data_IF_920645447987
#
_entry.id   IF_920645447987
#
_cell.length_a   1.000
_cell.length_b   1.000
_cell.length_c   1.000
_cell.angle_alpha   90.00
_cell.angle_beta   90.00
_cell.angle_gamma   90.00
#
_symmetry.space_group_name_H-M   'P 1'
#
loop_
_entity.id
_entity.type
_entity.pdbx_description
1 polymer ?
#
# COMPACT_ATOMS: atom_id res chain seq x y z
N UNK A 1 22.72 17.32 12.13
CA UNK A 1 23.10 17.43 11.13
C UNK A 1 23.08 16.85 9.66
N UNK A 2 23.30 15.74 9.64
CA UNK A 2 22.78 14.29 8.29
C UNK A 2 21.43 14.10 8.15
N UNK A 3 20.37 14.22 9.32
CA UNK A 3 19.17 14.27 8.62
C UNK A 3 18.52 15.36 8.06
N UNK A 4 18.90 16.60 8.82
CA UNK A 4 18.31 18.00 7.73
C UNK A 4 19.00 18.08 5.95
N UNK A 5 20.50 17.44 5.83
CA UNK A 5 21.07 17.66 4.31
C UNK A 5 19.43 16.27 3.69
N UNK A 6 19.22 15.42 4.19
CA UNK A 6 17.86 14.44 3.25
C UNK A 6 16.95 15.09 2.53
N UNK A 7 16.83 16.57 3.21
CA UNK A 7 15.42 17.27 2.64
C UNK A 7 16.43 17.74 1.59
N UNK A 8 17.39 18.41 1.31
CA UNK A 8 17.85 19.24 0.46
C UNK A 8 18.05 17.55 -1.17
N UNK A 9 18.35 16.48 -0.13
CA UNK A 9 18.59 15.50 -1.20
C UNK A 9 17.08 15.60 -2.28
N UNK A 10 16.26 15.22 -1.50
CA UNK A 10 15.10 14.56 -1.78
C UNK A 10 14.27 15.95 -2.69
N UNK A 11 14.57 16.96 -2.66
CA UNK A 11 13.96 18.11 -3.28
C UNK A 11 14.82 18.29 -4.89
N UNK A 12 15.94 17.87 -4.78
CA UNK A 12 16.80 17.58 -5.58
C UNK A 12 16.09 16.32 -6.94
N UNK A 13 15.66 15.14 -6.51
CA UNK A 13 15.39 14.03 -7.06
C UNK A 13 13.98 14.27 -7.73
N UNK A 14 12.66 14.94 -6.56
CA UNK A 14 11.86 15.74 -6.86
C UNK A 14 11.71 16.51 -8.24
N UNK A 15 12.26 17.78 -8.23
CA UNK A 15 12.62 18.70 -9.14
C UNK A 15 12.84 17.70 -10.48
N UNK A 16 14.29 16.52 -10.48
CA UNK A 16 14.49 15.76 -11.71
C UNK A 16 13.22 15.20 -12.10
N UNK A 17 11.78 15.19 -11.44
CA UNK A 17 11.18 13.81 -11.57
C UNK A 17 9.53 14.94 -12.38
N UNK A 18 10.12 16.12 -12.22
CA UNK A 18 8.65 16.82 -11.79
C UNK A 18 8.49 17.89 -13.39
N UNK A 19 7.36 17.75 -13.92
CA UNK A 19 7.19 18.53 -15.24
C UNK A 19 6.78 19.95 -14.75
N UNK A 20 7.64 20.87 -15.61
CA UNK A 20 7.33 22.45 -15.00
C UNK A 20 5.74 22.71 -15.84
N UNK A 21 4.94 22.29 -15.23
CA UNK A 21 3.49 22.86 -15.05
C UNK A 21 2.85 22.72 -13.73
N UNK A 22 1.59 23.49 -13.71
CA UNK A 22 0.63 24.11 -12.08
C UNK A 22 1.28 23.07 -10.93
N UNK A 23 0.86 21.75 -11.26
CA UNK A 23 1.39 20.65 -10.37
C UNK A 23 2.39 20.58 -9.85
N UNK A 24 3.45 20.32 -10.83
CA UNK A 24 4.85 19.85 -10.69
C UNK A 24 5.33 21.17 -9.57
N UNK A 25 5.01 22.47 -10.49
CA UNK A 25 5.33 23.34 -9.21
C UNK A 25 4.77 23.80 -7.52
N UNK A 26 3.30 23.12 -7.80
CA UNK A 26 3.13 23.33 -6.25
C UNK A 26 4.17 21.88 -5.79
N UNK A 27 4.22 21.37 -6.08
CA UNK A 27 4.99 19.65 -5.34
C UNK A 27 6.20 20.27 -5.14
N UNK A 28 7.01 20.69 -6.04
CA UNK A 28 8.54 21.57 -5.78
C UNK A 28 8.37 22.71 -4.74
N UNK A 29 7.10 23.56 -4.71
CA UNK A 29 6.96 24.71 -3.40
C UNK A 29 6.39 23.87 -1.72
N UNK A 30 5.74 22.78 -2.23
CA UNK A 30 6.02 22.42 -0.92
C UNK A 30 7.31 21.45 -0.46
N UNK A 31 8.08 20.90 -1.17
CA UNK A 31 9.01 20.17 -1.02
C UNK A 31 10.25 21.56 -0.60
N UNK A 32 10.42 22.70 -1.09
CA UNK A 32 11.15 23.66 -1.46
C UNK A 32 11.06 24.16 0.79
N UNK A 33 9.21 24.44 0.84
CA UNK A 33 9.02 24.55 2.42
C UNK A 33 9.91 23.78 3.06
N UNK A 34 10.00 22.45 3.05
CA UNK A 34 10.67 21.56 4.09
C UNK A 34 12.01 21.49 4.20
N UNK A 35 12.62 22.10 3.11
CA UNK A 35 14.40 22.18 3.29
C UNK A 35 14.86 23.67 3.54
N UNK A 36 13.04 24.78 3.39
CA UNK A 36 13.60 26.11 4.05
C UNK A 36 13.12 25.77 5.71
N UNK A 37 12.40 24.91 6.35
CA UNK A 37 12.16 24.84 7.72
C UNK A 37 13.39 24.38 8.37
N UNK A 38 13.24 22.98 7.79
CA UNK A 38 14.44 21.38 8.68
C UNK A 38 15.92 21.65 7.88
N UNK A 39 16.52 22.86 6.94
CA UNK A 39 17.53 22.88 6.73
C UNK A 39 17.97 24.36 7.07
N UNK A 40 17.53 24.94 6.28
CA UNK A 40 17.86 26.61 5.95
C UNK A 40 17.55 27.23 7.24
N UNK A 41 16.63 27.44 7.73
CA UNK A 41 16.79 27.93 9.20
C UNK A 41 17.19 27.26 10.58
N UNK A 42 17.67 26.19 10.36
CA UNK A 42 18.36 25.31 11.55
C UNK A 42 20.03 26.10 11.06
N UNK A 43 20.34 26.40 10.14
CA UNK A 43 21.92 26.49 9.77
C UNK A 43 22.42 27.88 10.48
N UNK A 44 21.52 28.39 11.53
CA UNK A 44 22.36 29.70 12.18
C UNK A 44 22.75 28.86 13.16
N UNK A 45 21.73 28.09 13.96
CA UNK A 45 22.10 27.00 14.64
C UNK A 45 23.30 25.63 15.05
N UNK A 46 23.40 25.23 13.55
CA UNK A 46 24.55 24.73 13.19
C UNK A 46 26.31 25.07 12.86
N UNK A 47 25.89 26.07 12.38
CA UNK A 47 27.09 27.53 12.32
C UNK A 47 27.48 28.27 13.53
N UNK A 48 27.43 27.59 14.31
CA UNK A 48 28.37 28.59 15.99
C UNK A 48 29.50 28.85 15.27
N UNK A 49 29.66 30.04 15.40
CA UNK A 49 30.82 31.07 15.11
C UNK A 49 31.48 31.48 13.39
N UNK A 50 30.52 31.39 12.60
CA UNK A 50 31.38 31.25 11.33
C UNK A 50 30.12 32.82 10.50
N UNK A 51 30.73 33.54 10.27
CA UNK A 51 30.38 34.74 9.31
C UNK A 51 28.99 34.95 8.78
N UNK A 52 28.13 35.88 9.29
CA UNK A 52 26.78 36.47 9.20
C UNK A 52 26.59 36.75 7.43
N UNK A 53 27.49 36.77 7.20
CA UNK A 53 27.58 37.12 5.16
C UNK A 53 27.27 36.28 4.84
N UNK A 54 27.50 34.62 4.77
CA UNK A 54 27.07 33.69 4.05
C UNK A 54 25.66 33.14 4.15
N UNK A 55 25.03 33.38 5.73
CA UNK A 55 24.01 33.22 6.05
C UNK A 55 22.67 34.38 5.07
N UNK A 56 23.36 35.11 5.48
CA UNK A 56 22.73 36.17 4.23
C UNK A 56 22.26 36.01 2.62
N UNK A 57 23.42 34.92 2.12
CA UNK A 57 23.76 35.27 0.82
C UNK A 57 22.46 33.64 0.65
N UNK A 58 22.39 32.28 1.34
CA UNK A 58 22.05 31.45 1.38
C UNK A 58 19.94 32.01 1.61
N UNK A 59 19.91 33.03 2.86
CA UNK A 59 18.65 33.45 2.78
C UNK A 59 17.92 34.36 1.32
N UNK A 60 18.72 34.73 0.81
CA UNK A 60 18.62 35.63 -0.38
C UNK A 60 18.36 34.77 -1.62
N UNK A 61 19.37 33.83 -1.83
CA UNK A 61 19.06 32.95 -3.12
C UNK A 61 17.53 31.81 -2.23
N UNK A 62 17.54 31.58 -1.29
CA UNK A 62 16.40 31.14 -0.71
C UNK A 62 15.34 31.77 -1.15
N UNK A 63 15.12 33.03 -0.54
CA UNK A 63 14.07 33.74 -1.10
C UNK A 63 13.55 33.77 -2.89
N UNK A 64 14.59 34.02 -3.27
CA UNK A 64 14.54 33.98 -4.98
C UNK A 64 14.09 32.72 -5.42
N UNK A 65 14.29 31.20 -4.74
CA UNK A 65 14.03 29.97 -4.97
C UNK A 65 12.03 30.13 -4.20
N UNK A 66 11.94 31.01 -3.59
CA UNK A 66 10.89 30.89 -2.95
C UNK A 66 9.90 31.86 -3.66
N UNK A 67 10.76 32.66 -4.55
CA UNK A 67 9.83 33.74 -5.12
C UNK A 67 9.39 33.09 -7.07
N UNK A 68 10.63 32.03 -7.25
CA UNK A 68 10.30 31.14 -8.71
C UNK A 68 8.99 30.47 -8.43
N UNK A 69 9.30 29.50 -7.17
CA UNK A 69 8.05 28.66 -6.81
C UNK A 69 7.24 29.15 -6.70
N UNK A 70 6.99 30.18 -6.51
CA UNK A 70 5.19 31.12 -5.93
C UNK A 70 4.90 30.76 -4.49
N UNK A 71 4.28 31.66 -3.86
CA UNK A 71 3.89 31.30 -2.57
C UNK A 71 3.43 29.66 -2.34
N UNK A 72 4.04 28.71 -1.53
CA UNK A 72 3.40 27.26 -0.95
C UNK A 72 1.92 27.10 -0.19
N UNK A 73 1.24 28.58 -0.20
CA UNK A 73 -0.23 28.89 -0.05
C UNK A 73 -0.70 29.60 -1.52
N UNK A 74 -0.39 29.24 -2.71
CA UNK A 74 -1.10 29.43 -4.00
C UNK A 74 -2.61 28.39 -3.21
N UNK A 75 -3.45 29.03 -3.67
CA UNK A 75 -4.89 28.51 -3.28
C UNK A 75 -4.79 27.18 -2.63
N UNK A 76 -4.22 26.03 -1.83
CA UNK A 76 -4.76 25.38 -1.36
C UNK A 76 -6.08 25.15 -0.19
N UNK A 77 -7.15 26.08 -0.34
CA UNK A 77 -8.02 26.20 0.21
C UNK A 77 -8.67 24.86 0.07
N UNK A 78 -8.52 24.22 -1.25
CA UNK A 78 -8.95 22.84 -1.70
C UNK A 78 -8.16 21.79 -0.58
N UNK A 79 -6.92 21.81 -0.47
CA UNK A 79 -6.25 20.70 0.05
C UNK A 79 -6.51 21.24 1.48
N UNK A 80 -6.54 22.58 2.43
CA UNK A 80 -7.03 22.84 3.47
C UNK A 80 -7.98 22.47 3.80
N UNK A 81 -9.23 22.84 3.65
CA UNK A 81 -10.80 22.14 2.85
C UNK A 81 -10.79 20.60 2.97
N UNK A 82 -10.22 19.88 2.08
CA UNK A 82 -9.92 18.55 2.32
C UNK A 82 -9.26 18.13 3.61
N UNK A 83 -8.15 18.69 4.24
CA UNK A 83 -7.17 18.46 5.13
C UNK A 83 -8.62 18.29 6.29
N UNK A 84 -9.59 20.02 6.34
CA UNK A 84 -10.08 19.90 7.57
C UNK A 84 -11.20 18.80 7.25
N UNK A 85 -11.54 18.45 6.41
CA UNK A 85 -12.76 17.22 5.96
C UNK A 85 -12.71 16.01 6.14
N UNK A 86 -11.05 15.69 5.97
CA UNK A 86 -10.31 14.71 5.85
C UNK A 86 -9.74 14.04 6.66
N UNK A 87 -9.43 15.26 7.47
CA UNK A 87 -8.24 14.52 8.89
C UNK A 87 -7.22 15.42 8.42
N UNK A 88 -5.56 14.87 9.49
CA UNK A 88 -4.55 15.02 9.14
C UNK A 88 -4.21 14.04 9.52
N UNK A 89 -3.17 12.74 8.96
CA UNK A 89 -2.43 11.74 9.16
C UNK A 89 -1.87 11.74 10.57
N UNK A 90 -2.42 10.94 11.65
CA UNK A 90 -1.94 10.76 12.63
C UNK A 90 -0.32 10.71 13.13
N UNK A 91 0.62 11.55 13.58
CA UNK A 91 1.73 11.38 13.72
C UNK A 91 2.14 10.30 14.59
N UNK A 92 2.91 9.10 14.34
CA UNK A 92 3.20 7.67 15.39
C UNK A 92 3.73 8.64 16.80
N UNK A 93 3.40 7.86 17.71
CA UNK A 93 3.54 8.26 18.84
C UNK A 93 4.67 7.89 19.73
N UNK A 94 5.30 6.16 19.02
CA UNK A 94 6.06 5.45 19.24
C UNK A 94 6.84 4.92 18.64
N UNK A 95 8.20 5.10 18.93
CA UNK A 95 9.14 4.49 17.77
C UNK A 95 9.56 2.55 17.76
N UNK A 96 8.42 1.93 18.16
CA UNK A 96 8.60 0.63 17.76
C UNK A 96 7.11 0.41 16.87
N UNK A 97 6.15 0.84 17.18
CA UNK A 97 5.03 1.42 16.09
C UNK A 97 5.97 2.01 14.89
N UNK A 98 6.58 2.54 14.82
CA UNK A 98 7.61 3.28 13.48
C UNK A 98 8.30 1.97 12.78
N UNK A 99 9.32 1.03 13.61
CA UNK A 99 9.63 0.33 13.21
C UNK A 99 8.81 -1.09 12.66
N UNK A 100 7.33 -1.09 13.25
CA UNK A 100 7.07 -2.09 12.70
C UNK A 100 6.31 -1.51 11.35
N UNK A 101 5.80 -0.53 11.48
CA UNK A 101 4.57 0.00 10.57
C UNK A 101 5.89 -0.32 9.07
N UNK A 102 7.30 0.07 9.57
CA UNK A 102 8.42 0.06 8.14
C UNK A 102 8.60 -1.46 7.91
N UNK A 103 8.53 -2.31 8.52
CA UNK A 103 9.05 -3.86 8.31
C UNK A 103 7.53 -4.24 7.27
N UNK A 104 6.54 -3.87 7.31
CA UNK A 104 4.95 -4.33 7.10
C UNK A 104 5.04 -3.48 5.59
N UNK A 105 5.34 -2.53 5.54
CA UNK A 105 5.55 -1.89 4.29
C UNK A 105 6.73 -2.47 3.23
N UNK A 106 7.61 -3.36 3.97
CA UNK A 106 8.71 -4.10 3.65
C UNK A 106 7.90 -5.21 3.02
N UNK A 107 7.44 -5.90 3.63
CA UNK A 107 6.68 -6.76 3.87
C UNK A 107 5.16 -6.84 2.57
N UNK A 108 5.09 -5.67 1.96
CA UNK A 108 3.81 -5.47 1.26
C UNK A 108 4.54 -5.17 0.07
N UNK A 109 5.62 -4.40 0.12
CA UNK A 109 6.73 -4.37 -1.07
C UNK A 109 6.93 -6.04 -1.56
N UNK A 110 7.18 -6.35 -0.91
CA UNK A 110 7.88 -8.09 -1.11
C UNK A 110 6.39 -9.19 -1.65
N UNK A 111 5.34 -8.65 -0.93
CA UNK A 111 3.94 -9.23 -1.46
C UNK A 111 3.33 -8.73 -2.74
N UNK A 112 3.97 -7.55 -3.44
CA UNK A 112 3.07 -7.04 -4.46
C UNK A 112 3.29 -7.04 -5.91
N UNK A 113 2.39 -7.96 -6.54
CA UNK A 113 2.13 -8.36 -7.91
C UNK A 113 2.40 -7.34 -8.76
N UNK A 114 3.36 -7.30 -9.26
CA UNK A 114 4.06 -6.55 -10.53
C UNK A 114 3.76 -6.84 -12.07
N UNK A 115 3.12 -6.48 -12.75
CA UNK A 115 3.45 -6.71 -14.04
C UNK A 115 4.91 -6.58 -15.19
N UNK A 116 5.52 -6.64 -15.60
CA UNK A 116 5.25 -8.46 -16.31
C UNK A 116 5.97 -9.22 -15.18
N UNK A 117 4.76 -10.91 -15.15
CA UNK A 117 5.41 -11.89 -13.96
C UNK A 117 6.44 -12.48 -15.10
N UNK A 118 7.84 -13.24 -14.96
CA UNK A 118 8.35 -13.93 -15.80
C UNK A 118 8.00 -15.47 -15.96
N UNK A 119 7.79 -15.98 -16.50
CA UNK A 119 7.53 -17.57 -16.94
C UNK A 119 8.31 -18.22 -16.41
N UNK A 120 7.94 -19.49 -16.14
CA UNK A 120 8.78 -20.70 -15.38
C UNK A 120 9.84 -20.92 -15.98
N UNK A 121 11.24 -20.77 -14.99
CA UNK A 121 12.33 -21.02 -15.34
C UNK A 121 13.25 -20.01 -15.75
N UNK A 122 13.31 -18.77 -15.59
CA UNK A 122 14.22 -17.81 -15.71
C UNK A 122 14.67 -17.10 -14.17
N UNK A 123 15.57 -17.03 -14.31
CA UNK A 123 16.01 -16.38 -12.86
C UNK A 123 15.79 -15.28 -12.26
N UNK A 124 14.71 -15.46 -11.24
CA UNK A 124 13.64 -14.59 -10.61
C UNK A 124 12.45 -15.05 -10.60
N UNK A 125 12.04 -16.47 -11.33
CA UNK A 125 11.00 -16.45 -12.05
C UNK A 125 10.40 -17.47 -10.45
N UNK A 126 11.27 -18.14 -9.65
CA UNK A 126 11.13 -18.84 -8.70
C UNK A 126 10.46 -18.67 -7.34
N UNK A 127 10.91 -16.72 -7.04
CA UNK A 127 10.30 -15.83 -5.98
C UNK A 127 8.76 -15.52 -6.50
N UNK A 128 8.97 -15.10 -7.67
CA UNK A 128 7.65 -14.65 -8.29
C UNK A 128 6.76 -15.19 -8.13
N UNK A 129 6.96 -17.12 -8.18
CA UNK A 129 6.03 -17.61 -8.23
C UNK A 129 5.82 -18.46 -6.74
N UNK A 130 6.29 -17.86 -6.07
CA UNK A 130 6.56 -18.33 -4.73
C UNK A 130 5.58 -16.79 -4.31
N UNK A 131 5.53 -15.95 -4.74
CA UNK A 131 4.48 -14.90 -4.33
C UNK A 131 3.61 -14.76 -4.58
N UNK A 132 3.05 -15.02 -5.74
CA UNK A 132 1.74 -15.57 -6.29
C UNK A 132 1.76 -16.93 -5.67
N UNK A 133 2.34 -17.58 -5.39
CA UNK A 133 1.00 -18.95 -4.66
C UNK A 133 1.23 -18.36 -2.78
N UNK A 134 1.75 -17.87 -2.63
CA UNK A 134 1.29 -16.80 -1.25
C UNK A 134 -0.02 -16.11 -1.31
N UNK A 135 -0.18 -15.32 -2.09
CA UNK A 135 -0.94 -14.48 -2.74
C UNK A 135 -2.02 -15.31 -2.68
N UNK A 136 -2.07 -16.19 -3.61
CA UNK A 136 -3.67 -16.91 -4.02
C UNK A 136 -3.90 -17.90 -2.85
N UNK A 137 -2.91 -18.37 -1.81
CA UNK A 137 -3.39 -19.56 -1.03
C UNK A 137 -3.63 -19.65 0.14
N UNK A 138 -2.85 -18.24 1.14
CA UNK A 138 -2.44 -17.85 2.67
C UNK A 138 -3.33 -16.90 2.35
N UNK A 139 -4.79 -17.03 2.96
CA UNK A 139 -5.44 -16.16 3.10
C UNK A 139 -4.91 -15.99 5.04
N UNK A 140 -4.71 -16.86 5.60
CA UNK A 140 -4.84 -16.62 6.82
C UNK A 140 -3.07 -15.60 7.13
N UNK A 141 -2.19 -15.78 6.21
CA UNK A 141 -1.18 -14.56 6.53
C UNK A 141 -1.98 -13.48 6.40
N UNK A 142 -2.65 -12.79 4.86
CA UNK A 142 -2.85 -11.88 4.68
C UNK A 142 -4.00 -11.19 5.84
N UNK A 143 -4.49 -11.79 6.57
CA UNK A 143 -5.28 -11.67 7.53
C UNK A 143 -4.63 -11.64 8.80
N UNK A 144 -3.34 -11.69 8.88
CA UNK A 144 -2.64 -11.32 9.98
C UNK A 144 -1.75 -10.17 9.68
N UNK A 145 -1.40 -10.03 8.72
CA UNK A 145 -0.93 -8.80 7.66
C UNK A 145 -1.87 -7.32 8.11
N UNK A 146 -3.36 -8.18 7.75
CA UNK A 146 -4.52 -6.82 7.88
C UNK A 146 -4.65 -6.58 9.20
N UNK A 147 -4.33 -7.74 10.09
CA UNK A 147 -4.18 -7.08 11.61
C UNK A 147 -3.44 -6.22 12.25
N UNK A 148 -2.00 -6.55 11.52
CA UNK A 148 -0.46 -5.40 12.67
C UNK A 148 -1.04 -4.42 11.92
N UNK A 149 -1.69 -4.11 10.29
CA UNK A 149 -2.14 -2.91 9.88
C UNK A 149 -2.93 -1.89 10.57
N UNK A 150 -3.98 -2.82 11.01
CA UNK A 150 -4.83 -2.12 12.01
C UNK A 150 -4.23 -2.26 13.14
N UNK A 151 -3.53 -2.93 13.66
CA UNK A 151 -3.31 -2.52 14.89
C UNK A 151 -2.36 -1.10 15.29
N UNK A 152 -1.17 -1.49 14.11
CA UNK A 152 -0.48 0.44 13.86
C UNK A 152 -1.57 1.28 14.05
N UNK A 153 -2.46 1.37 12.91
CA UNK A 153 -3.60 2.15 12.83
C UNK A 153 -3.67 2.62 14.40
N UNK A 154 -4.38 1.13 14.91
CA UNK A 154 -4.90 1.64 16.55
C UNK A 154 -4.06 2.77 17.35
N UNK A 155 -2.87 2.34 16.74
CA UNK A 155 -2.02 2.52 17.92
C UNK A 155 -1.15 3.73 17.44
N UNK A 156 -1.58 4.55 16.67
CA UNK A 156 -1.82 5.80 16.01
C UNK A 156 -2.72 7.20 16.71
N UNK A 157 -4.07 6.27 16.82
CA UNK A 157 -5.30 6.92 16.91
C UNK A 157 -5.62 6.45 18.38
N UNK A 158 -5.42 5.50 18.94
CA UNK A 158 -5.58 5.40 20.55
C UNK A 158 -4.35 5.09 21.12
N UNK A 159 -4.33 5.10 22.62
CA UNK A 159 -3.35 4.89 23.62
C UNK A 159 -3.39 3.42 24.12
N UNK A 160 -4.40 2.59 23.94
CA UNK A 160 -4.29 1.35 24.02
C UNK A 160 -4.12 0.49 23.24
N UNK A 161 -2.51 -0.05 22.68
CA UNK A 161 -2.33 -0.88 21.86
C UNK A 161 -0.65 -1.45 22.62
N UNK A 162 -0.62 -2.59 22.89
CA UNK A 162 0.46 -2.96 23.17
C UNK A 162 1.63 -3.16 22.03
N UNK A 163 3.02 -2.60 22.16
CA UNK A 163 3.67 -1.98 21.11
C UNK A 163 4.47 -3.61 20.76
N UNK A 164 4.54 -4.35 21.93
CA UNK A 164 5.18 -5.68 21.76
C UNK A 164 4.36 -7.17 21.22
N UNK A 165 2.95 -6.46 21.08
CA UNK A 165 2.41 -7.59 20.73
C UNK A 165 2.08 -7.55 18.90
N UNK A 166 2.00 -6.20 18.39
CA UNK A 166 2.25 -5.75 17.06
C UNK A 166 3.79 -6.00 16.58
N UNK A 167 4.76 -6.23 17.01
CA UNK A 167 6.05 -6.51 17.25
C UNK A 167 5.90 -7.97 16.72
N UNK A 168 5.62 -8.65 18.07
CA UNK A 168 5.74 -9.84 17.68
C UNK A 168 4.91 -10.75 16.54
N UNK A 169 3.86 -10.00 16.05
CA UNK A 169 3.08 -10.06 14.87
C UNK A 169 3.69 -10.22 13.92
N UNK A 170 4.46 -8.83 13.85
CA UNK A 170 4.93 -8.75 12.34
C UNK A 170 6.28 -9.56 12.68
N UNK A 171 7.10 -9.53 13.43
CA UNK A 171 8.27 -10.80 13.03
C UNK A 171 7.52 -12.24 12.54
N UNK A 172 6.70 -12.79 13.35
CA UNK A 172 5.87 -14.00 12.76
C UNK A 172 5.55 -14.20 11.54
N UNK A 173 5.02 -13.00 10.86
CA UNK A 173 5.16 -12.61 9.27
C UNK A 173 6.50 -12.73 8.63
N UNK A 174 7.03 -11.38 9.01
CA UNK A 174 8.57 -12.16 8.62
C UNK A 174 9.14 -13.20 8.12
N UNK A 175 9.25 -13.86 9.42
CA UNK A 175 9.88 -15.14 9.78
C UNK A 175 8.95 -16.14 8.31
N UNK A 176 7.68 -16.19 8.71
CA UNK A 176 6.77 -17.28 7.73
C UNK A 176 7.19 -16.82 6.28
N UNK A 177 7.20 -16.00 5.64
CA UNK A 177 7.37 -15.66 4.24
C UNK A 177 8.84 -15.30 4.05
N UNK A 178 9.85 -15.38 5.22
CA UNK A 178 11.32 -15.91 4.54
C UNK A 178 11.31 -17.38 4.25
N UNK A 179 10.74 -18.44 5.39
CA UNK A 179 10.66 -19.33 5.03
C UNK A 179 10.29 -19.87 3.57
N UNK A 180 9.36 -18.98 2.79
CA UNK A 180 8.93 -19.40 1.42
C UNK A 180 9.65 -18.66 0.61
N UNK A 181 10.85 -18.35 0.73
CA UNK A 181 11.46 -17.78 -0.18
C UNK A 181 11.20 -16.43 -0.37
N UNK A 182 10.49 -15.60 0.09
CA UNK A 182 10.22 -14.32 -0.18
C UNK A 182 11.11 -13.17 0.66
N UNK A 183 11.97 -12.88 -0.21
CA UNK A 183 12.96 -11.56 -0.36
C UNK A 183 12.05 -10.49 0.49
N UNK A 184 12.61 -9.79 1.77
CA UNK A 184 11.79 -8.66 1.77
C UNK A 184 13.33 -7.54 1.49
N UNK A 185 12.53 -6.72 1.01
CA UNK A 185 13.67 -5.88 0.19
C UNK A 185 14.42 -5.25 0.65
N UNK A 186 15.21 -5.76 2.01
CA UNK A 186 16.55 -5.52 2.28
C UNK A 186 17.75 -5.60 1.27
N UNK A 187 18.25 -5.00 0.86
CA UNK A 187 19.46 -4.92 0.08
C UNK A 187 20.66 -5.72 0.57
N UNK A 188 20.75 -7.42 0.14
CA UNK A 188 21.93 -7.59 0.29
C UNK A 188 21.98 -8.50 -0.78
N UNK A 189 22.25 -8.46 -1.83
CA UNK A 189 22.64 -9.66 -3.21
C UNK A 189 23.57 -10.26 -2.30
N UNK A 190 23.75 -11.10 -1.51
CA UNK A 190 24.64 -12.11 -0.95
C UNK A 190 23.86 -13.42 -1.54
N UNK A 191 24.70 -13.55 -3.52
CA UNK A 191 24.71 -15.01 -3.42
C UNK A 191 25.35 -16.09 -2.48
N UNK A 192 24.69 -17.43 -2.90
CA UNK A 192 24.86 -18.50 -1.98
C UNK A 192 24.13 -18.61 -0.91
N UNK A 193 22.98 -20.05 -1.26
CA UNK A 193 23.00 -20.88 -1.54
C UNK A 193 21.49 -21.72 -1.88
N UNK A 194 21.53 -22.04 -3.15
CA UNK A 194 20.16 -22.38 -3.97
C UNK A 194 19.76 -23.55 -2.65
N UNK A 195 19.27 -23.36 -1.98
CA UNK A 195 18.07 -24.55 -1.10
C UNK A 195 16.99 -24.44 -2.24
N UNK A 196 17.13 -25.71 -3.41
CA UNK A 196 15.82 -25.92 -3.92
C UNK A 196 14.55 -25.83 -3.25
N UNK A 197 14.20 -25.39 -2.67
CA UNK A 197 12.70 -25.29 -2.28
C UNK A 197 12.03 -26.15 -3.08
N UNK A 198 11.27 -27.18 -2.90
CA UNK A 198 10.54 -28.32 -3.50
C UNK A 198 9.73 -27.75 -4.73
N UNK A 199 10.14 -28.13 -6.08
CA UNK A 199 9.52 -27.49 -6.75
C UNK A 199 7.75 -27.90 -6.28
N UNK A 200 6.79 -27.01 -7.19
CA UNK A 200 5.08 -27.34 -6.96
C UNK A 200 4.84 -28.50 -7.99
N UNK A 201 4.40 -29.31 -7.42
CA UNK A 201 3.65 -30.31 -8.43
C UNK A 201 2.94 -29.49 -9.45
N UNK A 202 2.81 -29.98 -10.29
CA UNK A 202 2.03 -29.45 -11.64
C UNK A 202 0.49 -29.51 -11.27
N UNK A 203 0.27 -30.23 -10.40
CA UNK A 203 -1.38 -30.58 -9.88
C UNK A 203 -1.74 -29.14 -9.57
N UNK A 204 -0.59 -28.69 -8.73
CA UNK A 204 -0.75 -27.26 -7.50
C UNK A 204 -0.49 -25.96 -9.24
N UNK A 205 0.46 -26.11 -9.84
CA UNK A 205 0.13 -25.09 -11.06
C UNK A 205 -0.58 -24.90 -11.65
N UNK A 206 -1.43 -25.54 -12.36
CA UNK A 206 -2.83 -25.77 -12.61
C UNK A 206 -3.63 -25.00 -12.05
N UNK A 207 -3.82 -25.44 -10.49
CA UNK A 207 -4.82 -24.75 -9.70
C UNK A 207 -4.59 -23.43 -9.25
N UNK A 208 -3.17 -23.07 -9.49
CA UNK A 208 -2.90 -21.82 -9.21
C UNK A 208 -3.03 -20.96 -10.45
N UNK A 209 -2.88 -21.40 -11.63
CA UNK A 209 -3.31 -20.63 -12.40
C UNK A 209 -4.61 -20.49 -12.83
N UNK A 210 -5.45 -21.12 -12.65
CA UNK A 210 -7.31 -21.33 -12.16
C UNK A 210 -7.33 -20.24 -11.62
N UNK A 211 -6.77 -19.94 -10.56
CA UNK A 211 -7.06 -18.66 -9.34
C UNK A 211 -6.93 -17.70 -9.49
N UNK A 212 -5.12 -17.53 -10.78
CA UNK A 212 -5.45 -16.08 -11.00
C UNK A 212 -6.01 -15.54 -12.20
N UNK A 213 -5.56 -16.60 -12.83
CA UNK A 213 -6.79 -16.50 -14.04
C UNK A 213 -8.28 -15.54 -13.73
N UNK A 214 -9.04 -16.01 -12.24
CA UNK A 214 -10.23 -15.77 -11.93
C UNK A 214 -10.32 -14.25 -11.17
N UNK A 215 -9.07 -13.54 -10.93
CA UNK A 215 -8.46 -12.58 -10.17
C UNK A 215 -9.23 -11.65 -10.75
N UNK A 216 -9.54 -11.02 -11.95
CA UNK A 216 -9.99 -9.89 -12.18
C UNK A 216 -11.62 -9.64 -12.15
N UNK A 217 -12.28 -11.00 -12.25
CA UNK A 217 -12.93 -11.48 -12.09
C UNK A 217 -14.03 -11.04 -10.31
N UNK A 218 -13.25 -11.52 -9.31
CA UNK A 218 -13.10 -10.95 -8.43
C UNK A 218 -13.18 -10.22 -7.61
N UNK A 219 -11.93 -9.65 -8.16
CA UNK A 219 -11.56 -7.65 -7.91
C UNK A 219 -12.65 -6.95 -8.43
N UNK A 220 -13.60 -7.36 -9.97
CA UNK A 220 -14.34 -6.75 -10.02
C UNK A 220 -15.35 -6.66 -9.08
N UNK A 221 -15.87 -7.70 -8.38
CA UNK A 221 -16.86 -7.68 -7.90
C UNK A 221 -16.43 -7.18 -6.56
N UNK A 222 -15.47 -7.36 -6.01
CA UNK A 222 -14.82 -6.55 -4.49
C UNK A 222 -14.93 -5.54 -4.73
N UNK A 223 -14.56 -4.79 -5.74
CA UNK A 223 -14.71 -3.38 -5.78
C UNK A 223 -16.09 -2.54 -6.40
N UNK A 224 -17.58 -3.50 -7.16
CA UNK A 224 -18.46 -3.38 -7.04
C UNK A 224 -19.34 -2.82 -5.35
N UNK A 225 -19.00 -4.52 -4.72
CA UNK A 225 -19.01 -4.42 -3.29
C UNK A 225 -18.83 -3.59 -2.59
N UNK A 226 -17.72 -2.94 -2.68
CA UNK A 226 -16.91 -1.74 -1.91
C UNK A 226 -17.82 -0.59 -2.21
N UNK A 227 -17.97 -0.51 -3.78
CA UNK A 227 -19.05 0.84 -3.97
C UNK A 227 -20.00 0.85 -3.29
N UNK A 228 -21.13 -0.33 -3.74
CA UNK A 228 -22.35 -0.43 -2.85
C UNK A 228 -22.09 -0.09 -1.76
N UNK A 229 -21.28 -0.92 -0.06
CA UNK A 229 -21.27 -0.81 0.71
C UNK A 229 -20.80 0.85 1.27
N UNK A 230 -19.68 1.50 0.71
CA UNK A 230 -19.45 3.45 0.61
C UNK A 230 -20.37 3.94 0.23
N UNK A 231 -21.94 3.36 -0.38
CA UNK A 231 -22.71 4.45 -1.39
C UNK A 231 -23.85 4.31 0.27
N UNK A 232 -24.15 3.04 0.60
CA UNK A 232 -25.28 2.76 1.79
C UNK A 232 -24.38 3.38 3.02
N UNK A 233 -23.25 3.38 3.44
CA UNK A 233 -22.68 4.18 4.59
C UNK A 233 -22.73 5.51 4.45
N UNK A 234 -22.67 6.09 2.90
CA UNK A 234 -22.71 8.02 2.81
C UNK A 234 -23.98 7.83 3.30
N UNK A 235 -25.24 7.44 2.26
CA UNK A 235 -26.69 7.71 3.00
C UNK A 235 -26.82 7.78 4.41
N UNK A 236 -26.14 6.86 4.79
CA UNK A 236 -27.04 6.75 6.58
C UNK A 236 -26.10 8.00 6.74
N UNK A 237 -24.89 8.65 6.79
CA UNK A 237 -24.16 9.56 7.26
C UNK A 237 -25.47 10.79 6.84
N UNK A 238 -25.07 10.87 5.55
CA UNK A 238 -25.56 12.90 4.83
C UNK A 238 -27.49 12.43 5.61
N UNK A 239 -28.11 11.52 5.32
CA UNK A 239 -29.57 11.40 6.20
C UNK A 239 -30.05 11.71 7.70
N UNK A 240 -28.54 11.33 8.29
CA UNK A 240 -28.72 11.22 9.69
C UNK A 240 -29.53 10.29 10.18
N UNK A 241 -29.97 8.73 9.57
CA UNK A 241 -30.61 8.06 10.09
C UNK A 241 -29.81 6.71 10.50
N UNK A 242 -29.23 6.59 11.72
CA UNK A 242 -28.38 5.50 12.20
C UNK A 242 -29.31 5.07 12.78
N UNK A 243 -30.24 4.22 12.83
CA UNK A 243 -30.94 3.42 12.94
C UNK A 243 -29.98 2.43 14.08
N UNK A 244 -30.26 2.13 15.59
CA UNK A 244 -29.80 1.01 16.09
C UNK A 244 -29.87 -0.38 15.74
N UNK A 245 -30.85 -0.83 14.85
CA UNK A 245 -30.97 -2.02 14.13
C UNK A 245 -30.06 -2.06 13.04
N UNK A 246 -29.49 -1.34 12.25
CA UNK A 246 -28.31 -1.96 10.90
C UNK A 246 -27.34 -1.70 11.41
N UNK A 247 -27.00 -1.43 12.51
CA UNK A 247 -25.19 -1.25 12.76
C UNK A 247 -24.78 -3.11 12.79
N UNK A 248 -25.08 -4.25 13.32
CA UNK A 248 -24.65 -5.40 13.62
C UNK A 248 -25.11 -6.04 12.03
N UNK A 249 -25.84 -5.81 10.87
CA UNK A 249 -25.75 -5.60 9.50
C UNK A 249 -24.06 -5.41 8.86
N UNK A 250 -23.88 -4.38 8.81
CA UNK A 250 -22.81 -3.40 8.70
C UNK A 250 -21.61 -3.83 8.65
N UNK A 251 -21.66 -4.20 10.15
CA UNK A 251 -20.78 -5.22 11.08
C UNK A 251 -20.38 -6.66 10.14
N UNK A 252 -21.40 -7.33 9.49
CA UNK A 252 -21.13 -8.22 9.10
C UNK A 252 -21.25 -8.08 7.76
N UNK A 253 -21.27 -7.07 6.65
CA UNK A 253 -21.60 -7.29 5.40
C UNK A 253 -19.54 -6.49 5.22
N UNK A 254 -19.40 -5.67 6.08
CA UNK A 254 -17.83 -5.31 6.07
C UNK A 254 -16.59 -6.90 6.30
N UNK A 255 -17.08 -7.65 7.22
CA UNK A 255 -16.58 -8.63 7.87
C UNK A 255 -16.52 -9.70 6.68
N UNK A 256 -17.59 -9.72 5.86
CA UNK A 256 -18.08 -10.50 4.78
C UNK A 256 -17.21 -10.42 3.84
N UNK A 257 -17.13 -8.77 3.23
CA UNK A 257 -15.99 -8.47 2.28
C UNK A 257 -14.17 -8.61 2.42
N UNK A 258 -14.27 -8.26 4.08
CA UNK A 258 -12.86 -8.35 3.72
C UNK A 258 -12.58 -9.75 3.95
N UNK A 259 -13.78 -10.88 4.50
CA UNK A 259 -13.23 -12.48 4.21
C UNK A 259 -13.03 -12.93 2.59
N UNK A 260 -13.92 -12.07 1.87
CA UNK A 260 -13.89 -12.24 0.32
C UNK A 260 -12.37 -11.45 -0.38
N UNK A 261 -12.42 -10.40 -0.20
CA UNK A 261 -11.12 -9.60 -0.67
C UNK A 261 -9.87 -11.11 -0.43
N UNK A 262 -9.46 -10.99 0.90
CA UNK A 262 -8.68 -11.89 1.33
C UNK A 262 -8.33 -12.83 1.03
N UNK A 263 -9.95 -13.86 0.33
CA UNK A 263 -9.64 -15.32 0.20
C UNK A 263 -9.28 -15.41 -1.44
N UNK A 264 -10.05 -14.68 -2.00
CA UNK A 264 -10.26 -14.36 -3.56
C UNK A 264 -9.84 -13.65 -4.11
N UNK A 265 -8.76 -12.46 -3.92
CA UNK A 265 -8.59 -11.36 -4.74
C UNK A 265 -6.57 -11.64 -4.04
N UNK A 266 -6.12 -10.78 -5.48
CA UNK A 266 -5.11 -10.35 -5.10
C UNK A 266 -4.45 -8.94 -3.90
N UNK A 267 -5.38 -8.54 -3.53
CA UNK A 267 -5.75 -7.18 -2.66
C UNK A 267 -4.50 -6.93 -1.99
N UNK A 268 -3.71 -6.39 -1.34
CA UNK A 268 -2.38 -5.72 -0.41
C UNK A 268 -3.36 -5.44 0.92
N UNK A 269 -3.10 -6.85 1.80
CA UNK A 269 -3.77 -6.20 3.22
C UNK A 269 -3.97 -4.94 3.71
N UNK A 270 -3.10 -4.08 3.27
CA UNK A 270 -2.70 -2.96 3.36
C UNK A 270 -3.81 -1.45 3.63
N UNK A 271 -4.99 -2.03 1.75
CA UNK A 271 -5.76 -1.45 1.64
C UNK A 271 -6.91 -1.86 2.38
N UNK A 272 -7.26 -3.14 2.83
CA UNK A 272 -8.45 -3.13 3.68
C UNK A 272 -8.30 -2.63 5.25
N UNK A 273 -7.27 -1.68 5.51
CA UNK A 273 -7.13 -1.55 6.91
C UNK A 273 -7.89 -1.11 7.40
N UNK A 274 -8.68 0.31 6.67
CA UNK A 274 -9.74 0.86 7.07
C UNK A 274 -11.22 0.31 7.45
N UNK A 275 -11.65 -0.56 6.70
CA UNK A 275 -12.23 -1.30 6.74
C UNK A 275 -12.41 -2.59 8.05
N UNK A 276 -11.21 -2.69 8.33
CA UNK A 276 -10.90 -3.43 9.51
C UNK A 276 -10.71 -2.45 10.79
N UNK A 277 -10.43 -1.68 10.35
CA UNK A 277 -10.60 -0.64 12.29
C UNK A 277 -11.79 -0.14 12.13
N UNK A 278 -13.03 -0.19 10.90
CA UNK A 278 -14.20 0.04 11.34
C UNK A 278 -15.24 -1.33 11.74
N UNK A 279 -14.88 -2.34 11.72
CA UNK A 279 -15.17 -3.65 12.58
C UNK A 279 -14.90 -3.75 13.68
N UNK A 280 -13.56 -3.39 14.15
CA UNK A 280 -12.90 -3.51 15.29
C UNK A 280 -13.16 -2.07 16.18
N UNK A 281 -13.92 -0.83 16.01
CA UNK A 281 -13.76 0.31 16.70
C UNK A 281 -15.08 0.52 17.24
N UNK A 282 -15.05 -0.20 18.80
CA UNK A 282 -17.03 0.58 18.74
C UNK A 282 -17.46 1.75 19.29
N UNK A 283 -16.18 3.10 19.51
CA UNK A 283 -16.15 3.82 20.56
C UNK A 283 -15.66 5.13 19.13
N UNK A 284 -15.85 5.39 18.55
CA UNK A 284 -14.47 6.58 17.52
C UNK A 284 -15.84 7.94 17.41
N UNK A 285 -14.99 8.71 18.09
CA UNK A 285 -15.32 10.15 17.91
C UNK A 285 -15.78 10.00 16.25
N UNK A 286 -16.34 11.16 16.02
CA UNK A 286 -17.09 11.72 15.03
C UNK A 286 -16.17 12.58 13.90
N UNK A 287 -14.88 13.27 14.98
CA UNK A 287 -13.60 13.20 13.31
C UNK A 287 -12.69 12.45 13.30
N UNK A 288 -12.65 11.33 14.08
CA UNK A 288 -11.78 10.35 13.59
C UNK A 288 -12.50 9.46 13.04
N UNK A 289 -13.86 9.54 13.15
CA UNK A 289 -15.00 8.15 11.99
C UNK A 289 -14.67 9.34 10.71
N UNK A 290 -14.91 10.43 10.59
CA UNK A 290 -14.66 11.15 9.19
C UNK A 290 -13.25 10.90 8.56
N UNK A 291 -12.32 11.08 9.33
CA UNK A 291 -10.89 10.51 9.03
C UNK A 291 -10.98 9.04 8.44
N UNK A 292 -11.39 8.40 9.11
CA UNK A 292 -11.42 7.21 8.32
C UNK A 292 -12.30 6.82 7.19
N UNK A 293 -13.54 7.55 7.31
CA UNK A 293 -14.17 7.64 6.07
C UNK A 293 -13.83 8.41 4.75
N UNK A 294 -12.11 9.33 4.74
CA UNK A 294 -11.64 10.00 4.15
C UNK A 294 -10.92 8.88 3.44
N UNK A 295 -9.64 8.26 4.06
CA UNK A 295 -9.31 7.06 4.04
C UNK A 295 -9.94 5.74 3.11
N UNK A 296 -11.15 5.57 3.64
CA UNK A 296 -11.76 4.54 2.45
C UNK A 296 -12.27 5.02 1.14
N UNK A 297 -12.48 6.47 1.22
CA UNK A 297 -12.93 6.55 -0.39
C UNK A 297 -11.52 6.80 -0.83
N UNK A 298 -10.67 6.98 -0.64
CA UNK A 298 -9.49 7.22 -1.35
C UNK A 298 -8.93 5.67 -1.75
N UNK A 299 -9.23 5.15 -0.63
CA UNK A 299 -8.94 3.09 -1.20
C UNK A 299 -10.11 2.94 -2.33
N UNK A 300 -11.18 3.18 -1.85
CA UNK A 300 -12.13 2.33 -2.78
C UNK A 300 -11.80 3.38 -4.55
N UNK A 301 -11.31 4.74 -3.77
CA UNK A 301 -11.39 5.07 -5.29
C UNK A 301 -9.92 4.76 -5.86
N UNK A 302 -8.66 4.95 -5.35
CA UNK A 302 -7.62 4.34 -5.89
C UNK A 302 -7.46 2.97 -6.64
N UNK A 303 -8.59 1.65 -5.95
CA UNK A 303 -8.62 0.18 -6.52
C UNK A 303 -9.07 0.10 -8.33
N UNK A 304 -10.21 1.35 -8.50
CA UNK A 304 -10.51 1.89 -9.91
C UNK A 304 -8.78 2.21 -10.90
N UNK A 305 -7.75 2.36 -10.16
CA UNK A 305 -6.63 2.63 -10.97
C UNK A 305 -5.68 1.67 -10.98
N UNK A 306 -5.88 0.62 -9.88
CA UNK A 306 -4.91 -0.04 -9.21
C UNK A 306 -5.00 -1.68 -9.51
N UNK A 307 -6.16 -1.61 -10.04
CA UNK A 307 -6.43 -3.36 -9.41
C UNK A 307 -6.17 -3.93 -11.12
N UNK A 308 -5.99 -5.13 -10.89
CA UNK A 308 -5.65 -6.06 -12.38
C UNK A 308 -6.99 -6.06 -13.44
N UNK A 309 -8.02 -5.70 -12.97
CA UNK A 309 -9.09 -5.57 -13.79
C UNK A 309 -8.84 -3.78 -14.90
N UNK A 310 -8.44 -3.26 -14.27
CA UNK A 310 -7.91 -1.62 -14.56
C UNK A 310 -6.63 -1.51 -15.21
N UNK A 311 -5.88 -2.46 -14.92
CA UNK A 311 -4.03 -2.11 -15.39
C UNK A 311 -3.96 -3.32 -16.36
N UNK A 312 -4.45 -4.21 -17.16
CA UNK A 312 -4.33 -5.35 -17.56
C UNK A 312 -5.32 -6.74 -17.44
N UNK A 313 -6.69 -6.67 -17.60
CA UNK A 313 -7.32 -7.70 -17.42
C UNK A 313 -7.00 -8.61 -18.49
N UNK A 314 -6.30 -8.72 -19.93
CA UNK A 314 -6.54 -9.90 -20.73
C UNK A 314 -4.85 -10.89 -20.50
N UNK A 315 -4.28 -10.04 -19.96
CA UNK A 315 -2.84 -10.73 -19.33
C UNK A 315 -3.10 -11.30 -18.45
N UNK A 316 -4.16 -11.50 -17.09
CA UNK A 316 -4.22 -11.75 -16.07
C UNK A 316 -5.32 -13.10 -16.59
N UNK A 317 -6.31 -13.14 -17.69
CA UNK A 317 -7.25 -13.98 -17.69
C UNK A 317 -6.42 -15.18 -18.74
N UNK A 318 -5.44 -14.83 -19.52
CA UNK A 318 -4.46 -16.01 -20.49
C UNK A 318 -3.28 -16.01 -19.64
N UNK A 319 -3.16 -16.14 -18.57
CA UNK A 319 -1.63 -16.19 -17.47
C UNK A 319 -2.01 -17.77 -17.37
N UNK A 320 -0.91 -18.26 -17.55
CA UNK A 320 -0.08 -19.65 -16.99
C UNK A 320 1.05 -19.64 -16.62
N UNK A 321 1.12 -21.00 -15.88
CA UNK A 321 2.53 -21.28 -14.89
C UNK A 321 3.15 -21.95 -15.52
N UNK A 322 2.73 -22.92 -16.68
CA UNK A 322 3.28 -23.77 -18.15
C UNK A 322 3.65 -23.54 -19.07
N UNK A 323 5.06 -23.51 -19.21
CA UNK A 323 5.67 -22.81 -20.69
C UNK A 323 4.77 -23.30 -21.85
N UNK A 324 4.64 -22.12 -22.81
CA UNK A 324 3.30 -22.48 -23.79
C UNK A 324 3.29 -23.63 -24.52
N UNK A 325 4.63 -24.20 -25.00
CA UNK A 325 5.01 -25.82 -25.67
C UNK A 325 4.14 -26.61 -25.33
N UNK A 326 3.73 -26.91 -23.63
CA UNK A 326 2.95 -28.27 -23.22
C UNK A 326 1.55 -27.83 -23.42
N UNK A 327 1.22 -26.90 -23.38
CA UNK A 327 -0.20 -25.99 -23.63
C UNK A 327 -0.94 -26.28 -24.94
N UNK A 328 0.13 -25.95 -25.91
CA UNK A 328 -0.13 -26.86 -27.10
C UNK A 328 -0.30 -28.36 -27.50
N UNK A 329 0.35 -29.20 -26.45
CA UNK A 329 0.70 -30.83 -26.42
C UNK A 329 -1.05 -30.74 -25.57
N UNK A 330 -1.63 -30.40 -24.55
CA UNK A 330 -3.18 -30.61 -23.86
C UNK A 330 -4.09 -30.07 -24.79
N UNK A 331 -4.23 -28.96 -25.58
CA UNK A 331 -5.10 -28.94 -26.96
C UNK A 331 -5.08 -29.94 -27.33
N UNK A 332 -3.93 -30.24 -28.22
CA UNK A 332 -3.96 -31.31 -28.94
C UNK A 332 -4.69 -32.85 -28.39
N UNK A 333 -4.30 -33.24 -27.37
CA UNK A 333 -4.51 -34.44 -26.97
C UNK A 333 -6.16 -34.48 -26.24
N UNK A 334 -6.57 -33.46 -26.05
CA UNK A 334 -8.02 -33.02 -25.78
C UNK A 334 -8.93 -33.43 -27.00
N UNK A 335 -8.47 -32.83 -28.06
CA UNK A 335 -9.64 -32.73 -29.64
C UNK A 335 -9.21 -34.77 -29.83
N UNK A 336 -8.02 -34.64 -29.95
CA UNK A 336 -7.90 -36.51 -30.10
C UNK A 336 -8.58 -37.64 -29.66
N UNK A 337 -8.97 -37.21 -28.13
CA UNK A 337 -9.80 -38.09 -27.57
C UNK A 337 -11.61 -38.09 -27.76
N UNK A 338 -11.86 -36.77 -28.23
CA UNK A 338 -12.84 -36.77 -29.14
C UNK A 338 -13.57 -37.41 -30.45
N UNK A 339 -12.35 -37.66 -31.41
CA UNK A 339 -12.55 -38.47 -32.65
C UNK A 339 -11.90 -40.11 -32.70
N UNK A 340 -12.84 -40.89 -31.60
CA UNK A 340 -12.33 -42.01 -31.59
C UNK A 340 -14.15 -42.52 -31.10
#
# INVERSE_FOLDING_TARGET
>A
IFGSLRWRDRFWIVADMVKVDAPGLALLALHWHWVLKHLIHQIPQLLVNHEDKYYKEIQTVSDHIQSCLGSPTGDFSGIKKLQKFLGRPFPFKDKMVVDCFSQLKALAKGLAIREPIPAFGESGCQEDMNRLQTVASEWALKKSLLQAWGLVLKANILEDVNPDELKNLVNAQCIKLKAKGISHGFLEKKSHEASCLPQPDRTSLIQLSRIIQIWPAMEYLAMLWQYKMTAEFMMQVCLRRCSKNKEPQLTEEISHHITFCLKYTPVAPQELRELWSLLHHVRVSTEEMISLWSELFISTFMSFWNSTVTTNPDYWLTWSSVPGAQQREMHKSLFDSTLK
#
